data_IF_743709882722
#
_entry.id   IF_743709882722
#
_cell.length_a   1.000
_cell.length_b   1.000
_cell.length_c   1.000
_cell.angle_alpha   90.00
_cell.angle_beta   90.00
_cell.angle_gamma   90.00
#
_symmetry.space_group_name_H-M   'P 1'
#
loop_
_entity.id
_entity.type
_entity.pdbx_description
1 polymer ?
#
# COMPACT_ATOMS: atom_id res chain seq x y z
N UNK A 1 7.21 -1.87 20.74
CA UNK A 1 6.33 -1.37 19.30
C UNK A 1 5.08 -1.39 18.83
N UNK A 2 5.05 0.05 18.99
CA UNK A 2 3.30 0.30 18.28
C UNK A 2 3.13 -0.25 17.45
N UNK A 3 1.54 -0.80 17.54
CA UNK A 3 0.88 -1.58 16.22
C UNK A 3 -0.26 -0.26 15.43
N UNK A 4 0.25 1.02 15.82
CA UNK A 4 -0.54 1.78 15.27
C UNK A 4 -0.11 1.75 13.55
N UNK A 5 -0.62 2.25 12.70
CA UNK A 5 -0.39 2.79 11.35
C UNK A 5 0.64 3.54 10.82
N UNK A 6 1.12 3.20 10.25
CA UNK A 6 2.16 4.54 9.72
C UNK A 6 2.05 5.43 9.34
N UNK A 7 0.48 5.58 9.05
CA UNK A 7 0.34 6.80 8.47
C UNK A 7 -0.26 7.83 9.56
N UNK A 8 -0.61 7.12 10.59
CA UNK A 8 -0.86 8.54 12.03
C UNK A 8 0.60 8.86 12.50
N UNK A 9 1.84 8.82 11.79
CA UNK A 9 2.79 9.06 12.19
C UNK A 9 3.97 9.75 10.94
N UNK A 10 3.12 9.49 10.06
CA UNK A 10 3.70 10.32 7.87
C UNK A 10 2.81 11.01 7.85
N UNK A 11 3.38 12.04 7.22
CA UNK A 11 2.67 13.25 6.82
C UNK A 11 3.26 13.13 4.99
N UNK A 12 3.18 14.26 4.21
CA UNK A 12 3.44 14.30 3.05
C UNK A 12 4.24 13.20 2.10
N UNK A 13 3.28 12.13 2.47
CA UNK A 13 3.01 11.03 1.44
C UNK A 13 2.93 10.92 -0.15
N UNK A 14 3.87 10.87 -0.34
CA UNK A 14 3.39 10.89 -2.08
C UNK A 14 4.23 9.46 -2.99
N UNK A 15 3.62 8.93 -4.17
CA UNK A 15 4.31 7.90 -4.26
C UNK A 15 5.34 8.63 -5.63
N UNK A 16 6.60 8.08 -5.86
CA UNK A 16 7.32 8.83 -6.85
C UNK A 16 6.80 8.29 -7.59
N UNK A 17 6.23 8.38 -8.21
CA UNK A 17 6.04 7.56 -9.67
C UNK A 17 7.10 7.32 -10.90
N UNK A 18 7.55 6.15 -11.08
CA UNK A 18 8.06 5.77 -12.35
C UNK A 18 7.73 6.83 -13.55
N UNK A 19 9.25 7.64 -14.15
CA UNK A 19 8.77 8.45 -15.18
C UNK A 19 8.96 7.38 -16.85
N UNK A 20 9.55 6.24 -16.35
CA UNK A 20 10.30 5.10 -17.65
C UNK A 20 9.13 4.02 -16.85
N UNK A 21 9.14 3.04 -18.08
CA UNK A 21 8.44 1.47 -17.56
C UNK A 21 9.35 0.07 -16.81
N UNK A 22 10.75 1.26 -16.39
CA UNK A 22 11.78 -0.20 -15.38
C UNK A 22 11.72 0.83 -14.41
N UNK A 23 11.24 2.33 -13.84
CA UNK A 23 11.59 2.95 -12.96
C UNK A 23 10.67 1.97 -11.43
N UNK A 24 11.38 2.25 -10.18
CA UNK A 24 11.14 1.70 -8.77
C UNK A 24 9.67 2.46 -8.68
N UNK A 25 8.84 2.04 -8.28
CA UNK A 25 7.85 2.70 -7.18
C UNK A 25 7.85 2.92 -6.12
N UNK A 26 8.56 4.06 -5.71
CA UNK A 26 9.06 4.69 -4.49
C UNK A 26 7.86 5.69 -3.69
N UNK A 27 7.44 5.04 -1.93
CA UNK A 27 6.20 5.88 -1.66
C UNK A 27 7.98 6.38 -0.60
N UNK A 28 7.33 7.97 -0.76
CA UNK A 28 8.38 8.62 -0.10
C UNK A 28 7.24 9.76 1.17
N UNK A 29 7.99 10.05 2.19
CA UNK A 29 7.28 11.02 3.09
C UNK A 29 8.00 11.68 4.34
N UNK A 30 7.55 11.90 5.48
CA UNK A 30 8.04 12.36 6.37
C UNK A 30 7.49 11.34 7.75
N UNK A 31 7.94 10.54 8.31
CA UNK A 31 8.22 10.09 9.58
C UNK A 31 8.69 10.36 10.84
N UNK A 32 7.91 10.40 11.42
CA UNK A 32 7.76 10.78 13.16
C UNK A 32 9.15 9.89 13.74
N UNK A 33 10.13 10.13 14.00
CA UNK A 33 11.10 9.55 14.95
C UNK A 33 10.96 9.32 16.46
N UNK A 34 11.33 8.63 17.12
CA UNK A 34 11.36 8.40 18.49
C UNK A 34 11.55 9.62 19.59
N UNK A 35 11.89 10.67 19.20
CA UNK A 35 12.93 11.89 19.66
C UNK A 35 11.07 13.02 19.34
N UNK A 36 10.05 12.48 18.09
CA UNK A 36 9.66 13.33 18.09
C UNK A 36 9.67 13.95 16.40
N UNK A 37 11.00 14.14 15.95
CA UNK A 37 11.14 14.92 14.97
C UNK A 37 10.76 13.76 13.69
N UNK A 38 10.67 14.88 12.65
CA UNK A 38 9.91 14.28 11.11
C UNK A 38 11.54 14.83 10.27
N UNK A 39 11.49 13.08 9.86
CA UNK A 39 12.42 12.48 9.07
C UNK A 39 12.17 11.98 7.89
N UNK A 40 12.85 12.51 7.09
CA UNK A 40 12.60 11.54 5.36
C UNK A 40 12.80 10.35 5.10
N UNK A 41 11.35 10.01 4.91
CA UNK A 41 11.68 8.45 4.88
C UNK A 41 11.17 7.56 3.14
N UNK A 42 11.38 6.68 2.49
CA UNK A 42 11.41 6.02 1.20
C UNK A 42 11.20 4.57 1.59
N UNK A 43 10.00 3.83 0.72
CA UNK A 43 10.02 2.61 0.76
C UNK A 43 10.00 2.18 -0.87
N UNK A 44 10.25 1.28 -1.07
CA UNK A 44 10.57 0.95 -3.11
C UNK A 44 9.53 -0.54 -2.56
N UNK A 45 8.44 -0.29 -3.38
CA UNK A 45 7.05 -1.11 -3.39
C UNK A 45 7.24 -2.13 -3.96
N UNK A 46 7.98 -1.86 -5.28
CA UNK A 46 8.39 -3.08 -5.70
C UNK A 46 9.12 -4.32 -5.20
N UNK A 47 9.54 -3.77 -4.08
CA UNK A 47 10.38 -5.33 -3.32
C UNK A 47 9.38 -6.14 -3.23
N UNK A 48 8.19 -5.76 -2.31
CA UNK A 48 7.08 -6.34 -1.40
C UNK A 48 6.22 -6.68 -2.19
N UNK A 49 5.21 -5.78 -3.15
CA UNK A 49 4.33 -5.98 -3.65
C UNK A 49 4.86 -6.75 -5.10
N UNK A 50 3.94 -7.62 -5.25
CA UNK A 50 3.72 -8.76 -6.54
C UNK A 50 2.04 -8.29 -7.41
N UNK A 51 2.24 -8.25 -8.61
CA UNK A 51 0.97 -8.57 -9.53
C UNK A 51 0.60 -9.40 -10.39
N UNK A 52 -0.06 -10.20 -10.45
CA UNK A 52 -0.65 -11.06 -11.58
C UNK A 52 -1.36 -11.02 -11.96
N UNK A 53 -1.64 -11.09 -13.31
CA UNK A 53 -2.75 -10.92 -14.48
C UNK A 53 -3.19 -11.99 -14.88
N UNK A 54 -3.18 -13.11 -14.55
CA UNK A 54 -2.90 -14.78 -14.99
C UNK A 54 -4.41 -15.36 -14.28
N UNK A 55 -5.34 -16.54 -15.11
CA UNK A 55 -6.38 -16.87 -13.98
C UNK A 55 -7.15 -16.00 -12.81
N UNK A 56 -7.00 -15.29 -12.31
CA UNK A 56 -7.37 -14.67 -11.35
C UNK A 56 -6.82 -13.25 -10.98
N UNK A 57 -7.07 -12.28 -11.90
CA UNK A 57 -6.20 -11.47 -11.15
C UNK A 57 -6.10 -10.43 -9.74
N UNK A 58 -4.47 -9.87 -9.42
CA UNK A 58 -5.02 -9.92 -8.01
C UNK A 58 -3.41 -9.18 -7.83
N UNK A 59 -3.16 -8.60 -6.85
CA UNK A 59 -1.90 -7.78 -6.46
C UNK A 59 -1.86 -8.49 -4.66
N UNK A 60 -0.70 -9.09 -4.71
CA UNK A 60 -0.02 -9.67 -3.71
C UNK A 60 0.82 -9.14 -2.68
N UNK A 61 0.63 -9.25 -1.47
CA UNK A 61 2.04 -9.08 -0.84
C UNK A 61 3.10 -10.20 -0.64
N UNK A 62 4.23 -9.99 -0.33
CA UNK A 62 5.20 -10.56 -0.53
C UNK A 62 5.72 -11.16 -1.90
N UNK A 63 5.00 -10.54 -2.94
CA UNK A 63 5.77 -10.23 -4.42
C UNK A 63 6.86 -9.85 -4.77
N UNK A 64 6.62 -9.37 -6.23
CA UNK A 64 7.94 -8.41 -6.20
C UNK A 64 6.96 -7.75 -8.13
N UNK A 65 7.72 -6.86 -7.95
CA UNK A 65 7.96 -6.59 -9.52
C UNK A 65 6.31 -6.22 -9.98
N UNK A 66 4.90 -5.68 -8.96
CA UNK A 66 4.29 -5.47 -9.67
C UNK A 66 3.38 -4.87 -10.99
N UNK A 67 4.49 -3.91 -10.84
CA UNK A 67 4.39 -2.43 -12.18
C UNK A 67 4.45 -3.71 -13.34
N UNK A 68 5.23 -4.41 -13.48
CA UNK A 68 5.42 -5.19 -14.80
C UNK A 68 4.16 -5.91 -15.65
N UNK A 69 3.15 -6.21 -14.77
CA UNK A 69 1.78 -7.23 -14.95
C UNK A 69 0.54 -5.76 -14.71
N UNK A 70 0.80 -4.69 -14.29
CA UNK A 70 0.18 -3.40 -13.96
C UNK A 70 0.01 -2.70 -15.17
N UNK A 71 -1.40 -2.44 -15.97
CA UNK A 71 -1.76 -1.32 -16.87
C UNK A 71 -1.16 -0.27 -15.94
N UNK A 72 -2.16 0.28 -14.89
CA UNK A 72 -1.84 1.85 -14.21
C UNK A 72 -1.87 1.72 -12.67
N UNK A 73 -0.80 2.49 -12.15
CA UNK A 73 -0.90 2.38 -10.65
C UNK A 73 -0.87 4.09 -10.30
N UNK A 74 -1.26 4.50 -9.68
CA UNK A 74 -2.20 5.28 -8.55
C UNK A 74 -2.13 5.63 -7.01
N UNK A 75 -1.66 6.25 -6.94
CA UNK A 75 -1.76 6.65 -5.36
C UNK A 75 -2.60 7.84 -4.64
N UNK A 76 -2.93 7.28 -3.50
CA UNK A 76 -3.95 8.01 -3.30
C UNK A 76 -4.00 8.23 -1.52
N UNK A 77 -4.58 9.37 -0.86
CA UNK A 77 -4.77 9.14 0.67
C UNK A 77 -6.37 9.47 1.11
N UNK A 78 -6.86 7.96 0.82
CA UNK A 78 -8.48 8.33 1.08
C UNK A 78 -8.88 8.42 2.87
N UNK A 79 -9.89 8.89 3.14
CA UNK A 79 -10.37 8.85 4.24
C UNK A 79 -11.01 7.89 4.17
N UNK A 80 -11.09 6.38 5.08
CA UNK A 80 -12.07 5.51 4.96
C UNK A 80 -12.54 5.63 6.37
N UNK A 81 -14.21 4.92 7.09
CA UNK A 81 -14.42 5.07 7.83
C UNK A 81 -13.60 3.36 8.39
N UNK A 82 -12.84 3.37 10.10
CA UNK A 82 -12.50 2.61 11.00
C UNK A 82 -13.63 2.76 11.77
N UNK A 83 -14.06 1.67 12.30
CA UNK A 83 -14.92 1.29 13.64
C UNK A 83 -13.70 1.65 14.68
N UNK A 84 -14.05 2.06 15.87
CA UNK A 84 -13.20 2.57 16.65
C UNK A 84 -13.89 1.67 18.22
N UNK A 85 -14.71 1.49 17.96
CA UNK A 85 -15.62 0.68 18.73
C UNK A 85 -16.56 -0.79 18.22
N UNK A 86 -17.43 -1.42 19.14
CA UNK A 86 -18.10 -1.94 18.61
C UNK A 86 -19.72 -2.00 17.38
N UNK A 87 -20.11 -0.76 19.00
CA UNK A 87 -20.95 -0.18 19.13
C UNK A 87 -20.98 1.27 18.20
N UNK A 88 -19.69 1.78 17.41
CA UNK A 88 -19.53 2.71 16.91
C UNK A 88 -20.30 2.83 15.07
N UNK A 89 -21.45 2.97 15.24
CA UNK A 89 -22.20 3.07 13.68
C UNK A 89 -21.32 4.28 12.82
N UNK A 90 -20.65 5.06 13.05
CA UNK A 90 -20.22 6.40 12.69
C UNK A 90 -18.48 6.34 12.22
N UNK A 91 -17.83 5.63 12.39
CA UNK A 91 -16.67 5.15 12.85
C UNK A 91 -15.42 6.73 12.55
N UNK A 92 -14.51 6.44 13.17
CA UNK A 92 -13.46 7.93 13.19
C UNK A 92 -13.18 7.66 11.74
N UNK A 93 -12.79 8.96 11.06
CA UNK A 93 -12.46 8.71 9.45
C UNK A 93 -11.09 8.72 9.66
N UNK A 94 -10.12 7.45 8.96
CA UNK A 94 -8.57 7.57 9.11
C UNK A 94 -8.27 7.44 7.49
N UNK A 95 -7.41 9.05 7.32
CA UNK A 95 -6.68 8.70 6.16
C UNK A 95 -5.42 7.48 6.01
N UNK A 96 -6.12 7.01 4.92
CA UNK A 96 -4.95 5.68 4.67
C UNK A 96 -4.74 5.54 3.35
N UNK A 97 -3.31 5.43 3.06
CA UNK A 97 -2.54 5.43 1.75
C UNK A 97 -3.17 3.95 1.10
N UNK A 98 -3.85 4.22 0.02
CA UNK A 98 -3.91 3.27 -0.78
C UNK A 98 -3.62 3.25 -2.09
N UNK A 99 -3.25 1.94 -2.58
CA UNK A 99 -2.25 1.79 -4.28
C UNK A 99 -3.49 1.32 -5.10
N UNK A 100 -3.86 1.69 -5.88
CA UNK A 100 -5.09 1.16 -6.95
C UNK A 100 -4.68 0.85 -8.17
N UNK A 101 -4.37 -0.60 -8.31
CA UNK A 101 -3.16 -0.59 -9.50
C UNK A 101 -4.74 -1.55 -10.66
N UNK A 102 -4.47 -1.13 -11.91
CA UNK A 102 -5.20 -1.65 -12.87
C UNK A 102 -4.40 -2.87 -13.67
N UNK A 103 -5.17 -3.72 -13.72
CA UNK A 103 -4.82 -5.05 -13.97
C UNK A 103 -5.48 -5.21 -15.33
N UNK A 104 -4.97 -5.77 -16.78
CA UNK A 104 -5.31 -6.18 -18.08
C UNK A 104 -4.93 -7.84 -17.76
N UNK A 105 -6.42 -8.69 -17.41
CA UNK A 105 -6.20 -9.70 -17.51
C UNK A 105 -5.85 -10.63 -18.52
N UNK A 106 -4.89 -11.55 -19.21
CA UNK A 106 -4.42 -12.09 -20.14
C UNK A 106 -5.56 -12.79 -21.08
N UNK A 107 -6.81 -12.89 -20.39
CA UNK A 107 -8.00 -13.78 -20.99
C UNK A 107 -8.86 -12.78 -21.46
N UNK A 108 -9.06 -11.29 -21.04
CA UNK A 108 -10.00 -10.86 -21.39
C UNK A 108 -9.62 -9.27 -21.59
N UNK A 109 -10.38 -8.69 -22.37
CA UNK A 109 -10.25 -7.42 -22.58
C UNK A 109 -10.41 -5.94 -21.69
N UNK A 110 -11.20 -6.63 -20.57
CA UNK A 110 -11.95 -5.66 -19.52
C UNK A 110 -10.31 -6.01 -18.51
N UNK A 111 -10.06 -4.41 -18.19
CA UNK A 111 -9.10 -4.32 -17.07
C UNK A 111 -10.30 -4.50 -15.84
N UNK A 112 -9.82 -4.71 -14.46
CA UNK A 112 -9.81 -4.80 -13.34
C UNK A 112 -9.09 -3.95 -12.53
N UNK A 113 -9.70 -3.74 -11.46
CA UNK A 113 -9.45 -3.03 -10.71
C UNK A 113 -8.58 -3.51 -8.99
N UNK A 114 -7.40 -3.53 -8.74
CA UNK A 114 -7.40 -3.97 -7.58
C UNK A 114 -6.68 -2.97 -6.35
N UNK A 115 -6.91 -3.05 -5.08
CA UNK A 115 -7.18 -1.49 -4.08
C UNK A 115 -6.43 -1.60 -2.82
N UNK A 116 -4.88 -2.17 -2.64
CA UNK A 116 -4.11 -2.15 -1.29
C UNK A 116 -3.48 -1.49 -0.66
N UNK A 117 -4.17 -1.22 0.70
CA UNK A 117 -3.67 -0.82 2.10
C UNK A 117 -2.44 -0.71 2.63
N UNK A 118 -1.44 -0.10 2.17
CA UNK A 118 -0.21 0.35 2.45
C UNK A 118 -0.21 0.01 3.68
N UNK A 119 -0.63 0.38 4.68
CA UNK A 119 -1.00 0.49 6.07
C UNK A 119 -1.16 -1.01 6.75
N UNK A 120 -1.30 -1.82 5.73
CA UNK A 120 -1.63 -3.67 6.06
C UNK A 120 -0.50 -3.58 6.16
N UNK A 121 0.66 -3.75 5.12
CA UNK A 121 1.84 -4.08 4.95
C UNK A 121 3.40 -3.34 5.57
N UNK A 122 3.33 -2.10 5.69
CA UNK A 122 4.16 -1.05 5.95
C UNK A 122 4.02 -0.18 7.34
N UNK A 123 5.28 -0.52 8.36
CA UNK A 123 5.00 -0.13 9.42
C UNK A 123 6.27 1.42 9.40
N UNK A 124 6.24 2.14 10.57
CA UNK A 124 6.54 3.38 11.21
C UNK A 124 7.87 2.79 12.09
N UNK A 125 9.22 2.59 11.58
CA UNK A 125 10.11 2.39 12.79
C UNK A 125 10.89 3.35 13.07
N UNK A 126 11.05 4.29 13.88
CA UNK A 126 11.63 5.64 14.63
C UNK A 126 12.62 6.24 13.16
N UNK A 127 11.35 6.42 12.51
CA UNK A 127 11.31 7.95 11.42
C UNK A 127 11.60 6.83 9.75
N UNK A 128 11.78 5.64 9.53
CA UNK A 128 11.53 4.77 8.71
C UNK A 128 10.63 3.95 8.65
N UNK A 129 10.42 3.74 6.88
CA UNK A 129 9.61 2.76 6.72
C UNK A 129 10.08 1.03 6.49
N UNK A 130 9.34 0.07 7.45
CA UNK A 130 9.48 -1.55 7.61
C UNK A 130 8.20 -1.85 7.18
N UNK A 131 8.54 -2.93 5.70
CA UNK A 131 7.87 -4.19 5.59
C UNK A 131 7.64 -5.14 7.10
N UNK A 132 6.02 -5.06 7.23
CA UNK A 132 5.91 -6.51 8.59
C UNK A 132 4.72 -7.37 7.70
N UNK A 133 5.34 -8.05 6.31
CA UNK A 133 4.29 -9.20 5.97
C UNK A 133 3.97 -10.38 6.94
N UNK A 134 4.98 -10.12 8.55
CA UNK A 134 4.86 -11.42 9.17
C UNK A 134 2.93 -10.83 9.88
N UNK A 135 3.06 -9.64 9.62
CA UNK A 135 1.84 -9.54 10.26
C UNK A 135 0.28 -8.98 9.61
N UNK A 136 0.61 -10.02 8.34
CA UNK A 136 -0.09 -9.84 7.30
C UNK A 136 -0.71 -11.48 7.11
N UNK A 137 -2.02 -12.04 7.95
CA UNK A 137 -2.10 -13.50 7.41
C UNK A 137 -2.25 -14.03 5.74
N UNK A 138 -1.51 -15.17 6.06
CA UNK A 138 -1.46 -15.73 4.06
C UNK A 138 -2.45 -15.25 3.59
N UNK A 139 -3.56 -15.77 4.14
CA UNK A 139 -5.00 -15.75 3.60
C UNK A 139 -5.62 -14.18 3.39
N UNK A 140 -4.76 -13.20 3.59
CA UNK A 140 -5.09 -11.55 3.36
C UNK A 140 -4.12 -10.61 2.65
N UNK A 141 -2.81 -11.90 1.98
CA UNK A 141 -1.87 -11.36 1.47
C UNK A 141 -2.25 -11.29 -0.40
N UNK A 142 -2.93 -11.90 -0.65
CA UNK A 142 -3.88 -11.92 -1.66
C UNK A 142 -5.17 -10.29 -2.10
N UNK A 143 -4.90 -9.95 -2.84
CA UNK A 143 -6.02 -8.35 -3.23
C UNK A 143 -6.41 -8.47 -4.22
N UNK A 144 -7.86 -9.28 -4.42
CA UNK A 144 -8.28 -9.39 -5.77
C UNK A 144 -8.65 -8.22 -6.25
N UNK A 145 -8.40 -8.24 -7.76
CA UNK A 145 -9.26 -7.27 -8.20
C UNK A 145 -10.98 -7.20 -8.40
N UNK A 146 -11.53 -6.30 -8.63
CA UNK A 146 -12.82 -6.36 -8.74
C UNK A 146 -13.37 -5.71 -10.23
#
# INVERSE_FOLDING_TARGET
MSNKPFNETARDLKLDEAAEENDDYILCGELQNDEGEWVAAEINLMKSLGCLNRLVPHVEWGGKDFSKSADCVEFSVNPIPVPTSEDDIHGQLQERPMLSVTIQPDWSDEQVEACVGLSDGIVSNNGQFEFRLDRIPQDQRIVKAY
#
